data_IF_607766798774
#
_entry.id   IF_607766798774
#
_cell.length_a   1.000
_cell.length_b   1.000
_cell.length_c   1.000
_cell.angle_alpha   90.00
_cell.angle_beta   90.00
_cell.angle_gamma   90.00
#
_symmetry.space_group_name_H-M   'P 1'
#
loop_
_entity.id
_entity.type
_entity.pdbx_description
1 polymer ?
#
# COMPACT_ATOMS: atom_id res chain seq x y z
N UNK A 1 54.62 4.81 15.80
CA UNK A 1 53.24 4.76 16.39
C UNK A 1 52.56 5.79 15.63
N UNK A 2 53.11 7.04 15.01
CA UNK A 2 52.26 7.90 14.50
C UNK A 2 51.21 7.48 13.56
N UNK A 3 51.88 6.42 12.49
CA UNK A 3 51.25 5.77 11.58
C UNK A 3 50.24 5.27 11.62
N UNK A 4 50.06 4.42 12.60
CA UNK A 4 48.77 3.23 13.06
C UNK A 4 47.70 4.37 13.22
N UNK A 5 47.88 5.51 14.13
CA UNK A 5 46.86 5.90 14.35
C UNK A 5 45.72 7.35 13.53
N UNK A 6 47.05 7.28 12.45
CA UNK A 6 46.54 8.08 11.12
C UNK A 6 45.60 7.00 9.98
N UNK A 7 46.23 5.79 10.45
CA UNK A 7 45.12 4.61 9.79
C UNK A 7 44.18 3.92 9.98
N UNK A 8 43.95 4.26 11.61
CA UNK A 8 42.56 3.65 12.32
C UNK A 8 41.84 5.19 12.20
N UNK A 9 42.04 6.27 11.90
CA UNK A 9 41.82 7.35 11.33
C UNK A 9 40.48 7.55 10.17
N UNK A 10 41.74 6.91 8.77
CA UNK A 10 41.17 6.44 8.11
C UNK A 10 40.06 5.59 7.44
N UNK A 11 40.24 4.39 8.46
CA UNK A 11 39.14 3.47 8.68
C UNK A 11 38.08 3.76 9.00
N UNK A 12 37.89 4.63 10.16
CA UNK A 12 36.80 4.89 10.80
C UNK A 12 36.35 5.95 9.80
N UNK A 13 36.58 7.40 9.17
CA UNK A 13 36.16 8.37 7.72
C UNK A 13 35.42 7.33 7.39
N UNK A 14 36.22 5.99 6.28
CA UNK A 14 35.86 5.05 5.83
C UNK A 14 34.37 4.00 5.59
N UNK A 15 33.87 4.27 6.88
CA UNK A 15 33.19 3.61 8.05
C UNK A 15 32.05 4.29 8.11
N UNK A 16 32.17 5.50 8.56
CA UNK A 16 31.52 6.55 8.83
C UNK A 16 30.30 6.91 7.33
N UNK A 17 31.70 7.25 5.84
CA UNK A 17 30.92 6.91 4.83
C UNK A 17 30.20 6.36 3.95
N UNK A 18 30.41 4.98 4.32
CA UNK A 18 29.73 3.83 3.93
C UNK A 18 28.45 3.66 5.06
N UNK A 19 28.41 4.12 6.64
CA UNK A 19 26.94 4.18 7.10
C UNK A 19 26.33 5.33 6.44
N UNK A 20 27.21 6.55 5.67
CA UNK A 20 26.19 7.13 5.34
C UNK A 20 25.33 6.60 4.02
N UNK A 21 26.11 6.36 3.33
CA UNK A 21 25.88 6.46 2.04
C UNK A 21 24.56 4.98 2.19
N UNK A 22 24.78 3.98 3.15
CA UNK A 22 23.64 2.93 3.47
C UNK A 22 22.67 3.93 3.94
N UNK A 23 22.35 4.50 4.92
CA UNK A 23 21.29 5.42 5.65
C UNK A 23 20.56 5.96 3.77
N UNK A 24 21.21 6.76 3.29
CA UNK A 24 21.03 7.23 1.98
C UNK A 24 20.27 6.11 0.80
N UNK A 25 20.94 5.21 0.93
CA UNK A 25 20.03 4.01 -0.21
C UNK A 25 19.29 3.41 0.46
N UNK A 26 18.71 3.35 1.95
CA UNK A 26 17.77 2.97 2.31
C UNK A 26 16.06 3.64 2.29
N UNK A 27 16.85 5.14 2.43
CA UNK A 27 16.01 6.62 2.10
C UNK A 27 15.13 6.44 0.93
N UNK A 28 15.96 6.24 0.12
CA UNK A 28 15.56 6.35 -0.97
C UNK A 28 15.19 4.89 -1.75
N UNK A 29 15.51 3.86 -1.51
CA UNK A 29 14.09 2.77 -1.14
C UNK A 29 13.27 3.08 -0.64
N UNK A 30 12.55 3.34 1.00
CA UNK A 30 11.62 3.70 1.18
C UNK A 30 10.92 4.93 0.14
N UNK A 31 11.19 5.69 -0.88
CA UNK A 31 10.82 6.40 -1.07
C UNK A 31 9.96 6.05 -2.57
N UNK A 32 10.82 4.98 -2.73
CA UNK A 32 10.27 4.35 -4.13
C UNK A 32 9.17 3.51 -3.85
N UNK A 33 9.25 2.89 -2.79
CA UNK A 33 8.52 2.21 -2.25
C UNK A 33 7.07 2.98 -1.83
N UNK A 34 6.50 3.95 -1.25
CA UNK A 34 5.97 5.03 -1.28
C UNK A 34 5.13 5.62 -1.92
N UNK A 35 6.13 6.03 -3.59
CA UNK A 35 5.89 6.44 -4.74
C UNK A 35 5.05 5.54 -5.15
N UNK A 36 5.47 4.30 -5.27
CA UNK A 36 4.83 2.89 -5.85
C UNK A 36 3.51 2.68 -4.90
N UNK A 37 3.29 2.98 -3.68
CA UNK A 37 2.21 2.53 -3.04
C UNK A 37 0.98 4.19 -3.63
N UNK A 38 1.61 4.72 -4.05
CA UNK A 38 0.70 6.21 -3.94
C UNK A 38 0.43 6.02 -5.62
N UNK A 39 1.27 5.60 -6.53
CA UNK A 39 0.62 5.55 -7.83
C UNK A 39 -0.43 4.05 -7.85
N UNK A 40 -0.48 2.98 -7.41
CA UNK A 40 -0.98 1.97 -7.13
C UNK A 40 -2.41 2.59 -6.48
N UNK A 41 -2.13 3.13 -5.63
CA UNK A 41 -3.98 4.04 -4.61
C UNK A 41 -4.36 4.51 -5.76
N UNK A 42 -3.99 5.72 -7.00
CA UNK A 42 -4.39 6.57 -7.82
C UNK A 42 -4.94 5.59 -8.45
N UNK A 43 -4.16 4.75 -9.09
CA UNK A 43 -4.51 3.92 -10.16
C UNK A 43 -5.77 3.32 -9.86
N UNK A 44 -6.53 2.46 -8.78
CA UNK A 44 -7.21 1.98 -8.15
C UNK A 44 -8.56 2.53 -7.87
N UNK A 45 -7.98 4.03 -7.12
CA UNK A 45 -9.03 5.47 -7.15
C UNK A 45 -10.07 5.49 -8.23
N UNK A 46 -8.91 5.93 -9.55
CA UNK A 46 -9.55 5.74 -10.67
C UNK A 46 -10.63 4.35 -11.73
N UNK A 47 -10.10 3.14 -11.54
CA UNK A 47 -10.76 1.87 -11.48
C UNK A 47 -11.92 2.21 -10.91
N UNK A 48 -12.05 2.06 -9.57
CA UNK A 48 -12.90 1.87 -8.71
C UNK A 48 -14.00 3.46 -9.33
N UNK A 49 -13.57 4.16 -9.07
CA UNK A 49 -14.95 5.38 -9.50
C UNK A 49 -15.66 5.14 -10.75
N UNK A 50 -14.84 4.78 -11.75
CA UNK A 50 -15.19 4.11 -13.25
C UNK A 50 -16.12 3.17 -13.18
N UNK A 51 -15.94 2.18 -12.14
CA UNK A 51 -16.82 1.08 -12.01
C UNK A 51 -18.35 1.63 -11.39
N UNK A 52 -17.89 2.47 -10.32
CA UNK A 52 -19.06 3.21 -9.78
C UNK A 52 -19.76 3.76 -10.44
N UNK A 53 -19.56 4.38 -11.21
CA UNK A 53 -20.31 5.49 -12.49
C UNK A 53 -20.95 4.35 -13.33
N UNK A 54 -20.37 3.51 -13.54
CA UNK A 54 -20.86 2.61 -14.69
C UNK A 54 -22.64 1.60 -14.07
N UNK A 55 -22.43 1.70 -12.72
CA UNK A 55 -23.37 0.64 -12.35
C UNK A 55 -23.95 1.64 -11.19
N UNK A 56 -24.14 2.17 -10.72
CA UNK A 56 -25.08 3.48 -10.39
C UNK A 56 -25.03 4.66 -10.65
N UNK A 57 -25.60 4.76 -11.99
CA UNK A 57 -25.81 6.30 -12.39
C UNK A 57 -26.02 7.33 -11.93
N UNK A 58 -27.48 6.82 -11.14
CA UNK A 58 -28.52 7.78 -9.83
C UNK A 58 -27.45 7.97 -9.00
N UNK A 59 -26.49 7.35 -8.82
CA UNK A 59 -26.12 8.38 -7.35
C UNK A 59 -24.63 8.85 -7.67
N UNK A 60 -24.75 9.24 -8.65
CA UNK A 60 -23.94 10.44 -9.36
C UNK A 60 -23.94 11.57 -8.39
N UNK A 61 -24.86 12.27 -8.06
CA UNK A 61 -25.02 13.19 -7.25
C UNK A 61 -24.44 12.78 -5.74
N UNK A 62 -24.54 11.36 -5.37
CA UNK A 62 -24.64 10.80 -3.92
C UNK A 62 -22.97 11.37 -3.60
N UNK A 63 -23.02 12.25 -2.11
CA UNK A 63 -21.87 12.28 -1.19
C UNK A 63 -21.00 10.77 -1.00
N UNK A 64 -20.07 11.45 -0.40
CA UNK A 64 -19.22 10.06 0.31
C UNK A 64 -20.11 9.03 1.14
N UNK A 65 -20.69 10.09 1.97
CA UNK A 65 -21.39 9.14 3.40
C UNK A 65 -22.81 8.16 2.74
N UNK A 66 -23.25 9.63 1.60
CA UNK A 66 -24.93 8.12 0.58
C UNK A 66 -24.71 7.77 0.08
N UNK A 67 -23.02 7.44 -0.43
CA UNK A 67 -22.18 6.22 -1.48
C UNK A 67 -22.13 5.08 -0.29
N UNK A 68 -21.91 5.46 1.06
CA UNK A 68 -21.41 4.25 2.11
C UNK A 68 -22.58 3.63 2.35
N UNK A 69 -23.71 4.43 2.52
CA UNK A 69 -24.48 3.77 3.16
C UNK A 69 -25.27 2.92 1.83
N UNK A 70 -25.21 3.11 1.13
CA UNK A 70 -25.94 2.24 -0.24
C UNK A 70 -25.07 1.40 -0.02
N UNK A 71 -23.35 1.02 -0.35
CA UNK A 71 -22.73 0.14 -0.24
C UNK A 71 -22.57 -0.39 0.86
N UNK A 72 -22.76 -0.31 1.80
CA UNK A 72 -22.92 -0.96 3.08
C UNK A 72 -23.86 -2.03 3.12
N UNK A 73 -24.79 -1.94 2.77
CA UNK A 73 -26.28 -2.63 2.57
C UNK A 73 -26.05 -3.29 1.59
N UNK A 74 -25.18 -3.05 0.68
CA UNK A 74 -24.92 -3.75 -1.06
C UNK A 74 -24.36 -5.14 -0.47
N UNK A 75 -23.23 -5.16 0.55
CA UNK A 75 -22.05 -5.52 0.76
C UNK A 75 -22.55 -6.77 1.87
N UNK A 76 -23.48 -6.33 2.33
CA UNK A 76 -24.30 -6.92 3.64
C UNK A 76 -24.99 -8.47 3.04
N UNK A 77 -25.70 -8.09 1.72
CA UNK A 77 -26.40 -9.44 1.28
C UNK A 77 -25.36 -10.39 1.16
N UNK A 78 -26.72 -11.73 1.35
CA UNK A 78 -25.84 -12.59 0.93
C UNK A 78 -25.34 -13.20 -0.27
N UNK A 79 -26.11 -12.76 -1.72
CA UNK A 79 -25.64 -12.44 -2.77
C UNK A 79 -24.23 -11.95 -3.22
N UNK A 80 -23.98 -11.07 -2.43
CA UNK A 80 -22.73 -10.11 -2.56
C UNK A 80 -21.68 -11.01 -2.06
N UNK A 81 -21.66 -11.28 -1.11
CA UNK A 81 -20.70 -12.31 0.03
C UNK A 81 -20.63 -13.41 -0.46
N UNK A 82 -21.45 -13.74 -1.24
CA UNK A 82 -21.25 -15.77 -1.89
C UNK A 82 -20.06 -15.18 -3.20
N UNK A 83 -20.47 -14.00 -4.02
CA UNK A 83 -20.22 -13.51 -5.48
C UNK A 83 -18.71 -13.64 -5.20
N UNK A 84 -18.11 -12.66 -3.77
CA UNK A 84 -16.86 -12.13 -2.93
C UNK A 84 -16.54 -13.70 -2.68
N UNK A 85 -16.88 -14.43 -1.89
CA UNK A 85 -16.43 -15.73 -1.84
C UNK A 85 -15.93 -16.58 -3.09
N UNK A 86 -16.80 -16.88 -3.75
CA UNK A 86 -16.42 -17.44 -5.40
C UNK A 86 -15.21 -16.70 -6.16
N UNK A 87 -15.05 -15.72 -6.06
CA UNK A 87 -14.14 -14.72 -6.64
C UNK A 87 -12.68 -15.11 -6.20
N UNK A 88 -12.76 -15.10 -4.81
CA UNK A 88 -11.58 -15.31 -3.97
C UNK A 88 -11.32 -16.72 -4.14
N UNK A 89 -11.88 -17.55 -3.95
CA UNK A 89 -11.73 -19.49 -4.76
C UNK A 89 -10.98 -19.35 -5.80
N UNK A 90 -11.89 -18.77 -6.67
CA UNK A 90 -11.15 -18.60 -8.29
C UNK A 90 -9.64 -18.04 -8.05
N UNK A 91 -9.82 -16.68 -7.44
CA UNK A 91 -8.15 -16.33 -7.45
C UNK A 91 -7.03 -17.17 -6.84
N UNK A 92 -7.31 -18.32 -5.89
CA UNK A 92 -6.86 -18.79 -4.97
C UNK A 92 -6.47 -20.16 -5.66
N UNK A 93 -7.42 -20.64 -6.88
CA UNK A 93 -6.42 -21.34 -7.84
C UNK A 93 -5.53 -20.54 -9.12
N UNK A 94 -5.85 -19.41 -9.44
CA UNK A 94 -4.84 -18.31 -10.19
C UNK A 94 -3.92 -17.86 -9.25
N UNK A 95 -3.07 -18.00 -9.15
CA UNK A 95 -2.01 -17.09 -7.52
C UNK A 95 -1.61 -15.73 -7.75
N UNK A 96 -3.32 -14.96 -7.96
CA UNK A 96 -2.93 -13.63 -8.08
C UNK A 96 -4.09 -12.83 -7.08
N UNK A 97 -3.56 -12.49 -6.04
CA UNK A 97 -4.32 -12.00 -4.89
C UNK A 97 -3.16 -11.65 -4.08
N UNK A 98 -2.85 -10.93 -3.90
CA UNK A 98 -1.97 -9.44 -3.54
C UNK A 98 -3.63 -8.90 -2.48
N UNK A 99 -3.41 -9.51 -1.33
CA UNK A 99 -4.17 -8.38 0.07
C UNK A 99 -3.22 -7.15 0.03
N UNK A 100 -3.68 -6.28 -0.18
CA UNK A 100 -3.13 -4.94 0.58
C UNK A 100 -3.05 -4.83 2.19
N UNK A 101 -1.21 -5.08 2.18
CA UNK A 101 -1.35 -5.04 3.77
C UNK A 101 -2.35 -3.61 4.43
N UNK A 102 -3.73 -3.92 4.58
CA UNK A 102 -4.12 -3.13 5.87
C UNK A 102 -2.97 -2.99 7.00
N UNK A 103 -2.48 -2.37 7.36
CA UNK A 103 -1.98 -2.48 8.84
C UNK A 103 -2.90 -2.66 10.12
N UNK A 104 -2.71 -3.56 10.88
CA UNK A 104 -3.14 -3.57 12.40
C UNK A 104 -2.49 -2.37 13.30
N UNK A 105 -3.28 -1.01 13.23
CA UNK A 105 -2.90 -0.38 14.20
C UNK A 105 -3.41 -1.28 15.79
N UNK A 106 -2.79 -1.73 16.36
CA UNK A 106 -3.05 -2.41 17.41
C UNK A 106 -3.20 -0.96 18.32
N UNK A 107 -4.92 -1.09 18.57
CA UNK A 107 -5.27 0.10 19.90
C UNK A 107 -4.93 -0.69 21.02
N UNK A 108 -3.99 -0.17 21.35
CA UNK A 108 -3.27 -0.19 22.92
C UNK A 108 -3.68 1.30 23.65
N UNK A 109 -4.89 1.53 24.02
CA UNK A 109 -5.10 2.33 25.37
C UNK A 109 -6.03 1.43 26.22
#
# INVERSE_FOLDING_TARGET
MIDEEKKVSKEIEQAEKALQQAKARLQRAKSKEADKKRKEDTHNKIIWGGIVKKYFPDCAQFDEAEMNEVLSVALATAECKQIIQKIKSRSAGYGTYQKPMSEEHSNAE
#
